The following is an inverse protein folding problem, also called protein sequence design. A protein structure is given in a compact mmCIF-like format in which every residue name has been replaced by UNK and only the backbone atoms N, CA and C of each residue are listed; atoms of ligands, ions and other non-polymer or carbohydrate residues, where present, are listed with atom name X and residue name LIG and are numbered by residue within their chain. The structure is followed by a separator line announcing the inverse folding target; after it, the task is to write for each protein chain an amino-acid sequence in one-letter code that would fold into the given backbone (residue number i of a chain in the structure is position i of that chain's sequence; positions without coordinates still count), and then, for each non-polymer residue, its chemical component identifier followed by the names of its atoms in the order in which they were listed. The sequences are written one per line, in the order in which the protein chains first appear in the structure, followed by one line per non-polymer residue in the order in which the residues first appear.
data_IF_235293029174
#
_entry.id   IF_235293029174
#
_cell.length_a   1.000
_cell.length_b   1.000
_cell.length_c   1.000
_cell.angle_alpha   90.00
_cell.angle_beta   90.00
_cell.angle_gamma   90.00
#
_symmetry.space_group_name_H-M   'P 1'
#
loop_
_entity.id
_entity.type
_entity.pdbx_description
1 polymer ?
#
# COMPACT_ATOMS: atom_id res chain seq x y z
N UNK A 1 3.43 -3.20 16.76
CA UNK A 1 4.51 -3.13 16.39
C UNK A 1 5.36 -5.15 15.74
N UNK A 2 4.83 -5.32 14.52
CA UNK A 2 5.28 -6.50 14.20
C UNK A 2 7.06 -6.49 13.85
N UNK A 3 7.13 -7.87 14.05
CA UNK A 3 8.85 -8.41 13.56
C UNK A 3 9.31 -7.31 12.67
N UNK A 4 8.42 -7.07 12.22
CA UNK A 4 9.21 -5.77 10.99
C UNK A 4 9.16 -4.07 11.56
N UNK A 5 8.75 -4.19 12.31
CA UNK A 5 8.43 -2.58 13.00
C UNK A 5 7.17 -1.90 12.63
N UNK A 6 6.23 -2.41 11.80
CA UNK A 6 5.25 -1.97 11.18
C UNK A 6 4.41 -1.85 12.30
N UNK A 7 3.47 -0.54 12.54
CA UNK A 7 2.46 -0.50 13.78
C UNK A 7 1.21 -0.77 13.11
N UNK A 8 -0.04 -1.34 13.60
CA UNK A 8 -1.31 -1.38 13.26
C UNK A 8 -1.76 -0.43 12.36
N UNK A 9 -1.37 0.92 12.17
CA UNK A 9 -1.58 1.69 11.37
C UNK A 9 -1.37 2.05 10.09
N UNK A 10 0.39 1.61 9.45
CA UNK A 10 0.66 0.98 8.45
C UNK A 10 -0.11 0.06 8.31
N UNK A 11 -0.21 -1.32 8.85
CA UNK A 11 -0.65 -2.83 8.20
C UNK A 11 -2.25 -1.98 7.90
N UNK A 12 -3.16 -1.21 8.35
CA UNK A 12 -3.90 -0.71 7.68
C UNK A 12 -4.35 -0.02 6.59
N UNK A 13 -3.24 0.78 6.16
CA UNK A 13 -2.57 2.31 5.57
C UNK A 13 -2.42 0.92 4.20
N UNK A 14 -1.95 0.12 4.18
CA UNK A 14 -1.05 -0.87 3.17
C UNK A 14 -2.51 -2.04 2.86
N UNK A 15 -3.35 -2.56 3.68
CA UNK A 15 -4.54 -3.55 3.34
C UNK A 15 -5.20 -2.29 2.71
N UNK A 16 -5.72 -1.34 3.12
CA UNK A 16 -6.86 -0.43 2.37
C UNK A 16 -6.31 0.16 1.16
N UNK A 17 -5.06 0.01 0.58
CA UNK A 17 -4.55 0.31 -0.63
C UNK A 17 -4.78 -1.47 -1.54
N UNK A 18 -4.26 -1.91 -1.15
CA UNK A 18 -4.00 -3.42 -1.61
C UNK A 18 -5.86 -3.63 -2.20
N UNK A 19 -6.65 -3.80 -0.59
CA UNK A 19 -8.03 -4.17 -0.80
C UNK A 19 -8.85 -2.99 -1.53
N UNK A 20 -8.90 -1.82 -1.11
CA UNK A 20 -9.55 -1.06 -2.32
C UNK A 20 -8.66 -0.20 -3.71
N UNK A 21 -7.35 -0.34 -3.90
CA UNK A 21 -6.92 0.10 -4.99
C UNK A 21 -6.26 -1.00 -5.63
N UNK A 22 -6.53 -2.41 -4.97
CA UNK A 22 -5.50 -3.64 -5.89
C UNK A 22 -3.82 -3.23 -5.96
N UNK A 23 -3.40 -2.14 -4.91
CA UNK A 23 -1.73 -1.85 -5.02
C UNK A 23 -1.53 -0.99 -5.48
N UNK A 24 -2.32 -0.06 -6.39
CA UNK A 24 -2.10 1.38 -6.59
C UNK A 24 -2.72 1.89 -8.23
N UNK A 25 -2.09 2.44 -8.26
CA UNK A 25 -1.82 3.93 -8.06
C UNK A 25 -2.99 4.35 -7.53
N UNK A 26 -2.50 5.02 -6.08
CA UNK A 26 -3.26 5.97 -5.07
C UNK A 26 -2.90 7.46 -4.95
N UNK A 27 -3.73 8.27 -4.75
CA UNK A 27 -3.30 9.62 -4.59
C UNK A 27 -3.22 9.71 -3.18
N UNK A 28 -2.65 10.79 -3.05
CA UNK A 28 -2.48 11.04 -1.36
C UNK A 28 -3.37 11.35 -0.73
N UNK A 29 -4.37 12.60 -1.09
CA UNK A 29 -5.28 13.18 -0.50
C UNK A 29 -6.91 11.94 -0.74
N UNK A 30 -6.58 11.09 -1.32
CA UNK A 30 -7.76 9.70 -1.74
C UNK A 30 -7.07 8.82 -0.74
N UNK A 31 -5.98 8.46 -0.40
CA UNK A 31 -5.50 7.81 0.58
C UNK A 31 -5.73 7.99 2.03
N UNK A 32 -5.63 9.68 2.65
CA UNK A 32 -5.85 10.60 3.46
C UNK A 32 -7.20 10.03 4.01
N UNK A 33 -8.37 10.22 2.74
CA UNK A 33 -9.56 10.53 2.93
C UNK A 33 -10.13 8.88 3.89
N UNK A 34 -9.56 7.77 3.06
CA UNK A 34 -10.01 6.45 3.59
C UNK A 34 -9.25 5.93 4.66
N UNK A 35 -8.11 6.55 5.19
CA UNK A 35 -7.75 6.57 6.48
C UNK A 35 -8.46 7.15 7.60
N UNK A 36 -8.64 8.61 7.18
CA UNK A 36 -9.12 9.46 8.31
C UNK A 36 -8.10 10.33 8.92
N UNK A 37 -6.83 10.20 7.70
CA UNK A 37 -5.54 11.48 8.33
C UNK A 37 -5.40 11.91 7.64
N UNK A 38 -4.48 12.91 8.13
CA UNK A 38 -3.81 13.99 7.33
C UNK A 38 -2.49 13.61 5.82
N UNK A 39 -2.77 13.99 4.62
CA UNK A 39 -2.12 13.57 3.73
C UNK A 39 -0.65 13.91 3.95
N UNK A 40 -0.37 15.24 4.65
CA UNK A 40 0.68 15.92 4.92
C UNK A 40 1.30 15.06 5.96
N UNK A 41 0.85 14.05 6.79
CA UNK A 41 1.01 13.46 7.91
C UNK A 41 1.64 12.07 7.56
N UNK A 42 1.18 11.59 6.71
CA UNK A 42 0.81 10.46 5.89
C UNK A 42 2.75 10.62 5.24
N UNK A 43 2.84 11.65 4.30
CA UNK A 43 3.89 12.32 3.70
C UNK A 43 5.42 12.61 4.61
N UNK A 44 5.33 12.61 5.84
CA UNK A 44 6.24 13.66 5.97
C UNK A 44 6.90 12.41 7.43
N UNK A 45 5.83 11.31 7.73
CA UNK A 45 5.55 10.74 9.16
C UNK A 45 6.06 9.62 8.40
N UNK A 46 5.07 9.03 7.68
CA UNK A 46 4.39 7.15 7.42
C UNK A 46 5.29 7.02 5.84
N UNK A 47 5.26 7.40 4.76
CA UNK A 47 6.10 7.42 3.85
C UNK A 47 7.57 7.15 3.75
N UNK A 48 8.30 7.94 4.57
CA UNK A 48 9.98 7.61 4.81
C UNK A 48 10.01 6.16 5.55
N UNK A 49 9.50 5.75 5.93
CA UNK A 49 9.78 4.42 6.86
C UNK A 49 9.26 3.07 5.75
N UNK A 50 7.95 3.44 5.41
CA UNK A 50 7.44 2.84 3.99
C UNK A 50 8.22 2.49 3.34
N UNK A 51 8.74 3.48 2.47
CA UNK A 51 9.72 3.55 1.49
C UNK A 51 11.40 2.93 1.74
N UNK A 52 11.30 3.29 3.17
CA UNK A 52 13.17 2.39 3.35
C UNK A 52 12.87 0.89 3.45
N UNK A 53 11.72 0.58 4.00
CA UNK A 53 12.23 -0.93 4.02
C UNK A 53 11.33 -1.41 3.07
N UNK A 54 10.67 -0.53 1.33
CA UNK A 54 10.20 -1.00 0.43
C UNK A 54 9.07 -1.72 0.30
N UNK A 55 8.34 -1.40 1.34
CA UNK A 55 7.09 -1.59 1.11
C UNK A 55 6.19 -0.71 -0.02
N UNK A 56 6.23 0.49 0.46
CA UNK A 56 5.48 1.68 -0.72
C UNK A 56 6.55 1.78 -1.50
N UNK A 57 6.03 2.85 -2.99
CA UNK A 57 6.71 3.09 -4.08
C UNK A 57 6.43 4.12 -4.19
N UNK A 58 6.89 5.76 -5.04
CA UNK A 58 6.12 6.81 -5.41
C UNK A 58 6.47 6.37 -6.82
N UNK A 59 5.01 6.80 -7.69
CA UNK A 59 5.00 6.75 -9.13
C UNK A 59 4.93 7.93 -9.87
N UNK A 60 4.81 8.23 -10.79
CA UNK A 60 3.91 9.66 -11.67
C UNK A 60 2.51 9.54 -11.93
N UNK A 61 2.25 8.36 -10.97
CA UNK A 61 0.35 8.36 -11.52
C UNK A 61 0.20 8.24 -9.81
N UNK A 62 1.17 8.20 -8.52
CA UNK A 62 0.78 8.16 -7.04
C UNK A 62 1.58 6.86 -6.42
N UNK A 63 1.46 6.92 -4.80
CA UNK A 63 1.35 5.81 -4.02
C UNK A 63 1.40 4.14 -4.82
N UNK A 64 2.23 3.38 -4.55
CA UNK A 64 1.73 1.97 -4.87
C UNK A 64 2.75 0.99 -3.94
N UNK A 65 1.98 -0.01 -3.51
CA UNK A 65 2.25 -1.16 -2.58
C UNK A 65 3.22 -2.13 -3.62
N UNK A 66 4.79 -2.16 -2.97
CA UNK A 66 5.12 -3.43 -3.22
C UNK A 66 4.72 -4.59 -3.27
N UNK A 67 5.90 -5.75 -3.66
CA UNK A 67 4.82 -7.29 -3.77
C UNK A 67 5.70 -7.63 -2.23
N UNK A 68 6.37 -7.20 -1.66
CA UNK A 68 7.32 -7.37 -0.35
C UNK A 68 5.78 -6.83 1.03
N UNK A 69 5.15 -5.73 0.65
CA UNK A 69 3.87 -5.24 1.53
C UNK A 69 3.22 -6.66 1.30
N UNK A 70 2.79 -6.95 0.64
CA UNK A 70 1.87 -8.16 -0.14
C UNK A 70 1.86 -9.49 0.86
N UNK A 71 3.48 -9.91 0.78
CA UNK A 71 3.84 -11.18 0.95
C UNK A 71 3.75 -10.59 2.79
N UNK A 72 4.31 -9.89 3.25
CA UNK A 72 4.25 -9.40 4.51
C UNK A 72 2.87 -9.54 5.26
N UNK A 73 1.93 -8.44 4.61
CA UNK A 73 0.44 -8.99 4.69
C UNK A 73 -0.23 -10.03 4.74
N UNK A 74 0.28 -10.89 4.18
CA UNK A 74 -0.28 -12.48 4.08
C UNK A 74 -1.26 -12.53 2.40
N UNK A 75 -1.14 -11.38 2.03
CA UNK A 75 -2.42 -11.03 0.98
C UNK A 75 -2.20 -11.39 -0.14
N UNK A 76 -2.37 -12.16 -0.46
CA UNK A 76 -2.03 -12.82 -2.08
C UNK A 76 -2.49 -11.58 -3.25
N UNK A 77 -1.42 -11.40 -3.61
CA UNK A 77 -1.26 -10.65 -4.79
C UNK A 77 -2.73 -11.34 -6.06
N UNK A 78 -3.99 -10.95 -6.12
CA UNK A 78 -5.24 -11.42 -7.09
C UNK A 78 -4.88 -10.85 -8.05
N UNK A 79 -3.40 -11.22 -8.84
CA UNK A 79 -3.40 -11.18 -10.16
C UNK A 79 -4.61 -11.28 -11.31
N UNK A 80 -5.71 -10.85 -11.38
CA UNK A 80 -6.85 -11.13 -11.83
C UNK A 80 -6.29 -10.79 -13.65
N UNK A 81 -5.07 -10.75 -14.04
CA UNK A 81 -4.71 -10.39 -15.35
C UNK A 81 -4.41 -11.81 -15.87
N UNK A 82 -5.09 -13.27 -15.55
CA UNK A 82 -4.51 -14.41 -16.20
C UNK A 82 -5.34 -15.46 -16.05
N UNK A 83 -6.71 -15.10 -16.14
CA UNK A 83 -8.11 -16.08 -15.89
C UNK A 83 -8.37 -15.46 -17.54
N UNK A 84 -8.36 -15.26 -19.02
CA UNK A 84 -9.06 -15.13 -20.01
C UNK A 84 -8.12 -15.04 -21.00
N UNK A 85 -7.16 -16.63 -21.11
CA UNK A 85 -6.50 -17.04 -22.54
C UNK A 85 -6.73 -18.50 -21.97
N UNK A 86 -7.96 -18.88 -21.92
CA UNK A 86 -8.19 -20.63 -22.26
C UNK A 86 -8.82 -20.80 -23.70
N UNK A 87 -8.52 -20.74 -24.86
CA UNK A 87 -9.20 -21.25 -25.75
C UNK A 87 -10.21 -21.38 -26.44
#
# INVERSE_FOLDING_TARGET
IDELGLDDFDRKMLTTIITNYGGGPVGLDTLAAALGEEAVTIEDVYEPYLMQIGFLTRTARGRCVTKLAYDHLGIKLNDNSNQQSIF
#
